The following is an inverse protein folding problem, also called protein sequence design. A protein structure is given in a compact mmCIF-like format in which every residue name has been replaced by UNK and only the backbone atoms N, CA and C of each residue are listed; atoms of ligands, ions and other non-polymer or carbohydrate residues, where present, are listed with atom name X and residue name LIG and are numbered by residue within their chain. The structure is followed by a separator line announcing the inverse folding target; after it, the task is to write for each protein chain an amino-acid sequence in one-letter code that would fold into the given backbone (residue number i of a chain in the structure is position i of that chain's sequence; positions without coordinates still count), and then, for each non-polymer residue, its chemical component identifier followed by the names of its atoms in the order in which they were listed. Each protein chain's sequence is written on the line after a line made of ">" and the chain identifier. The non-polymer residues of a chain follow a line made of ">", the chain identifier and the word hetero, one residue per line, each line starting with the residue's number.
data_IF_237548500640
#
_entry.id   IF_237548500640
#
_cell.length_a   1.000
_cell.length_b   1.000
_cell.length_c   1.000
_cell.angle_alpha   90.00
_cell.angle_beta   90.00
_cell.angle_gamma   90.00
#
_symmetry.space_group_name_H-M   'P 1'
#
loop_
_entity.id
_entity.type
_entity.pdbx_description
1 polymer ?
#
# COMPACT_ATOMS: atom_id res chain seq x y z
N UNK A 1 -1.37 4.79 -22.69
CA UNK A 1 -1.30 5.76 -21.36
C UNK A 1 -0.69 4.74 -20.17
N UNK A 2 0.17 4.98 -19.14
CA UNK A 2 0.19 4.17 -18.01
C UNK A 2 -1.00 4.18 -17.40
N UNK A 3 -1.76 3.45 -16.43
CA UNK A 3 -2.81 3.73 -15.98
C UNK A 3 -2.02 3.31 -14.77
N UNK A 4 -2.31 4.53 -13.74
CA UNK A 4 -1.52 3.97 -12.41
C UNK A 4 -2.75 4.26 -11.03
N UNK A 5 -2.80 3.32 -10.65
CA UNK A 5 -4.21 3.06 -9.78
C UNK A 5 -3.65 2.02 -8.56
N UNK A 6 -4.29 2.52 -7.63
CA UNK A 6 -4.21 2.19 -6.15
C UNK A 6 -5.49 0.80 -5.77
N UNK A 7 -5.47 -0.20 -5.65
CA UNK A 7 -6.38 -1.35 -5.61
C UNK A 7 -6.31 -1.90 -3.89
N UNK A 8 -7.75 -2.00 -3.35
CA UNK A 8 -8.33 -2.51 -1.73
C UNK A 8 -7.35 -3.99 -2.29
N UNK A 9 -6.48 -5.01 -1.68
CA UNK A 9 -6.87 -6.68 -1.38
C UNK A 9 -7.91 -7.03 -0.70
N UNK A 10 -7.83 -8.54 -0.97
CA UNK A 10 -9.37 -9.12 -0.06
C UNK A 10 -8.72 -8.63 1.45
N UNK A 11 -7.43 -8.82 2.20
CA UNK A 11 -7.07 -8.54 3.18
C UNK A 11 -7.31 -7.36 3.32
N UNK A 12 -7.45 -6.04 2.38
CA UNK A 12 -7.89 -4.94 3.67
C UNK A 12 -9.11 -4.55 3.18
N UNK A 13 -10.04 -5.11 2.20
CA UNK A 13 -11.28 -5.25 2.05
C UNK A 13 -12.14 -6.07 3.63
N UNK A 14 -11.47 -6.82 4.10
CA UNK A 14 -11.91 -7.17 5.30
C UNK A 14 -11.63 -6.05 6.51
N UNK A 15 -9.99 -5.40 6.75
CA UNK A 15 -9.55 -5.04 7.47
C UNK A 15 -10.55 -3.71 7.63
N UNK A 16 -10.81 -3.01 6.04
CA UNK A 16 -12.01 -1.73 6.35
C UNK A 16 -13.32 -1.86 6.66
N UNK A 17 -13.60 -3.15 6.36
CA UNK A 17 -14.88 -4.03 7.07
C UNK A 17 -14.97 -3.99 8.60
N UNK A 18 -13.91 -4.48 9.09
CA UNK A 18 -13.42 -4.12 10.49
C UNK A 18 -13.68 -2.80 10.94
N UNK A 19 -12.51 -1.81 9.90
CA UNK A 19 -11.86 -0.50 11.27
C UNK A 19 -13.16 0.32 11.29
N UNK A 20 -14.52 0.03 9.68
CA UNK A 20 -15.42 1.00 10.09
C UNK A 20 -16.39 0.58 11.24
N UNK A 21 -16.09 -0.85 11.95
CA UNK A 21 -17.16 -0.58 13.02
C UNK A 21 -16.12 -0.18 14.13
N UNK A 22 -14.48 -0.92 14.51
CA UNK A 22 -14.00 -0.14 15.69
C UNK A 22 -13.29 1.10 15.59
N UNK A 23 -13.68 1.96 14.71
CA UNK A 23 -12.66 3.44 14.66
C UNK A 23 -11.04 3.51 14.47
N UNK A 24 -10.93 2.31 14.36
CA UNK A 24 -9.49 2.15 14.21
C UNK A 24 -8.47 1.75 13.23
N UNK A 25 -8.15 2.60 12.00
CA UNK A 25 -7.74 2.11 10.91
C UNK A 25 -6.03 2.22 11.36
N UNK A 26 -5.47 0.98 11.37
CA UNK A 26 -4.23 0.81 11.82
C UNK A 26 -3.30 0.51 10.42
N UNK A 27 -3.30 1.40 9.45
CA UNK A 27 -2.30 1.40 8.69
C UNK A 27 -0.47 1.63 9.42
N UNK A 28 0.18 0.82 9.00
CA UNK A 28 1.75 0.93 9.97
C UNK A 28 3.09 1.50 9.37
N UNK A 29 2.95 0.92 7.59
CA UNK A 29 3.78 0.96 6.70
C UNK A 29 3.55 0.92 5.45
N UNK A 30 4.04 1.84 5.28
CA UNK A 30 4.02 1.63 3.21
C UNK A 30 5.28 1.16 2.28
N UNK A 31 4.97 0.34 1.82
CA UNK A 31 5.83 -0.81 1.38
C UNK A 31 6.00 -0.24 -0.34
N UNK A 32 7.51 -0.44 -0.56
CA UNK A 32 7.68 -0.04 -2.13
C UNK A 32 8.22 -0.68 -3.10
N UNK A 33 8.31 -1.26 -3.99
CA UNK A 33 8.99 -2.42 -4.81
C UNK A 33 9.24 -1.77 -6.25
N UNK A 34 9.94 -2.58 -6.51
CA UNK A 34 10.49 -2.44 -8.24
C UNK A 34 9.99 -4.28 -9.21
N UNK A 35 8.79 -4.59 -8.36
CA UNK A 35 8.31 -5.64 -8.88
C UNK A 35 8.83 -6.73 -10.09
N UNK A 36 11.23 -6.44 -9.76
CA UNK A 36 11.76 -7.13 -10.99
C UNK A 36 12.13 -6.40 -11.98
N UNK A 37 11.79 -4.94 -11.80
CA UNK A 37 11.29 -4.78 -13.28
C UNK A 37 10.16 -4.73 -14.54
N UNK A 38 9.35 -5.77 -14.25
CA UNK A 38 8.41 -6.18 -14.44
C UNK A 38 7.38 -5.74 -14.80
N UNK A 39 6.28 -5.32 -15.55
CA UNK A 39 4.80 -4.96 -15.78
C UNK A 39 4.23 -5.71 -14.33
N UNK A 40 3.72 -4.28 -13.76
CA UNK A 40 3.28 -4.59 -12.20
C UNK A 40 1.62 -4.08 -12.37
N UNK A 41 0.57 -4.91 -12.81
CA UNK A 41 -0.57 -4.94 -12.76
C UNK A 41 -1.46 -5.23 -11.15
N UNK A 42 -1.99 -4.00 -10.31
CA UNK A 42 -2.48 -4.52 -9.04
C UNK A 42 -3.96 -5.32 -9.03
N UNK A 43 -4.33 -5.87 -9.88
CA UNK A 43 -5.81 -6.45 -10.16
C UNK A 43 -4.89 -7.83 -10.37
N UNK A 44 -3.66 -8.26 -10.31
CA UNK A 44 -3.45 -9.75 -10.39
C UNK A 44 -3.11 -9.94 -9.23
N UNK A 45 -2.98 -8.78 -7.94
CA UNK A 45 -2.48 -9.41 -6.85
C UNK A 45 -3.03 -8.71 -5.43
N UNK A 46 -4.20 -8.45 -5.86
CA UNK A 46 -5.16 -8.47 -5.06
C UNK A 46 -5.65 -9.49 -3.92
N UNK A 47 -4.74 -10.63 -3.79
CA UNK A 47 -4.86 -11.94 -2.99
C UNK A 47 -3.66 -11.62 -2.11
N UNK A 48 -2.31 -11.37 -2.56
CA UNK A 48 -0.94 -10.95 -1.76
C UNK A 48 -1.05 -10.43 -1.10
N UNK A 49 -0.20 -10.50 -0.36
CA UNK A 49 -0.31 -10.43 1.56
C UNK A 49 1.12 -9.28 0.78
N UNK A 50 2.13 -9.87 0.37
CA UNK A 50 3.30 -8.86 0.19
C UNK A 50 3.90 -8.37 -1.16
N UNK A 51 4.44 -7.47 -1.41
CA UNK A 51 5.01 -7.03 -2.65
C UNK A 51 6.05 -8.62 -3.36
N UNK A 52 5.92 -8.13 -4.48
CA UNK A 52 6.55 -9.20 -5.85
C UNK A 52 8.05 -8.94 -5.18
N UNK A 53 8.53 -7.81 -5.17
CA UNK A 53 9.84 -7.48 -5.22
C UNK A 53 9.62 -6.20 -4.38
N UNK A 54 9.42 -6.36 -2.54
CA UNK A 54 9.87 -5.01 -1.89
C UNK A 54 11.33 -4.66 -1.95
N UNK A 55 11.64 -3.67 -1.86
CA UNK A 55 12.95 -3.02 -1.90
C UNK A 55 12.88 -2.21 -0.47
N UNK A 56 11.66 -1.27 0.12
CA UNK A 56 11.51 -0.41 1.03
C UNK A 56 10.35 -0.57 1.36
N UNK A 57 10.31 -0.42 2.91
CA UNK A 57 9.49 -0.28 3.87
C UNK A 57 9.78 1.28 4.87
N UNK A 58 8.52 1.91 4.87
CA UNK A 58 8.49 3.62 5.34
C UNK A 58 7.36 3.46 6.22
N UNK A 59 7.54 3.81 7.53
CA UNK A 59 6.32 3.85 8.05
C UNK A 59 5.50 5.22 8.24
N UNK A 60 4.15 5.00 7.76
CA UNK A 60 3.49 5.91 7.88
C UNK A 60 3.92 7.10 8.58
N UNK A 61 3.80 8.20 8.15
CA UNK A 61 3.53 9.48 8.79
C UNK A 61 2.46 9.95 9.88
N UNK A 62 1.41 9.97 8.56
CA UNK A 62 0.06 10.65 9.47
C UNK A 62 -1.14 9.73 8.30
N UNK A 63 -2.17 9.45 8.88
CA UNK A 63 -3.30 9.19 8.23
C UNK A 63 -4.47 10.18 8.83
N UNK A 64 -5.08 10.47 7.37
CA UNK A 64 -6.38 11.31 7.30
C UNK A 64 -7.14 11.09 6.67
N UNK A 65 -8.14 10.95 7.24
CA UNK A 65 -9.28 10.26 6.96
C UNK A 65 -9.84 11.86 6.25
N UNK A 66 -10.27 11.82 5.58
CA UNK A 66 -10.89 13.02 4.43
C UNK A 66 -12.55 12.98 4.09
N UNK A 67 -12.70 11.69 3.99
CA UNK A 67 -14.45 12.07 4.26
C UNK A 67 -14.82 10.65 4.14
N UNK A 68 -16.31 9.94 4.58
CA UNK A 68 -16.29 8.58 4.76
C UNK A 68 -16.23 7.26 3.60
N UNK A 69 -15.11 8.09 2.75
CA UNK A 69 -14.97 6.83 1.22
C UNK A 69 -13.85 7.28 1.22
N UNK A 70 -12.65 8.00 1.63
CA UNK A 70 -11.39 8.47 1.37
C UNK A 70 -10.68 8.53 2.35
N UNK A 71 -9.22 8.08 2.44
CA UNK A 71 -8.26 8.62 3.42
C UNK A 71 -6.90 8.85 2.81
N UNK A 72 -6.61 9.96 3.40
CA UNK A 72 -5.16 9.58 2.94
C UNK A 72 -4.33 9.46 3.94
N UNK A 73 -2.99 8.63 2.98
CA UNK A 73 -2.19 8.05 4.32
C UNK A 73 -0.89 8.80 3.05
N UNK A 74 0.10 9.30 4.33
CA UNK A 74 1.45 10.36 3.97
C UNK A 74 2.31 9.50 4.99
N UNK A 75 3.42 9.25 4.06
CA UNK A 75 4.61 8.62 4.33
C UNK A 75 5.67 9.00 3.64
N UNK A 76 7.16 9.80 4.45
CA UNK A 76 8.09 10.33 3.89
C UNK A 76 9.50 9.08 4.00
N UNK A 77 9.22 9.13 2.10
CA UNK A 77 10.72 7.96 1.49
C UNK A 77 12.04 8.64 2.25
N UNK A 78 12.69 8.32 2.93
CA UNK A 78 14.42 9.21 3.35
C UNK A 78 15.31 8.85 2.13
N UNK A 79 15.94 9.74 1.43
CA UNK A 79 16.83 9.99 0.63
C UNK A 79 17.29 8.71 0.43
N UNK A 80 18.53 8.21 1.79
CA UNK A 80 18.76 6.62 1.21
C UNK A 80 18.06 5.40 1.28
N UNK A 81 16.82 5.51 0.87
CA UNK A 81 16.15 4.59 0.92
C UNK A 81 15.80 4.07 -0.99
N UNK A 82 16.51 4.85 -1.74
CA UNK A 82 16.38 5.16 -2.80
C UNK A 82 17.30 3.87 -4.00
N UNK A 83 17.41 4.41 -5.02
CA UNK A 83 17.87 3.45 -6.30
C UNK A 83 17.37 2.38 -7.16
N UNK A 84 16.74 2.53 -6.77
CA UNK A 84 15.28 1.68 -8.07
C UNK A 84 14.17 2.37 -8.75
N UNK A 85 13.57 1.80 -9.59
CA UNK A 85 12.51 2.51 -10.11
C UNK A 85 11.11 2.16 -9.59
N UNK A 86 10.45 2.79 -9.24
CA UNK A 86 8.89 2.31 -7.97
C UNK A 86 8.21 2.24 -9.41
N UNK A 87 7.49 0.32 -9.21
CA UNK A 87 6.62 -0.22 -10.36
C UNK A 87 5.72 -0.80 -8.85
N UNK A 88 6.07 -0.88 -7.94
CA UNK A 88 4.55 -1.62 -6.58
C UNK A 88 4.87 -0.96 -5.73
N UNK A 89 3.63 -0.11 -5.20
CA UNK A 89 3.29 0.32 -3.75
C UNK A 89 2.73 -0.67 -3.00
N UNK A 90 2.54 -0.51 -1.92
CA UNK A 90 1.60 -1.09 -1.36
C UNK A 90 1.40 -0.79 0.31
N UNK A 91 0.24 -1.02 0.88
CA UNK A 91 0.14 -0.40 2.31
C UNK A 91 -0.20 -1.52 3.19
N UNK A 92 0.81 -1.53 4.49
CA UNK A 92 0.39 -2.62 5.48
C UNK A 92 -0.31 -2.08 6.89
N UNK A 93 -1.15 -3.34 7.06
CA UNK A 93 -1.56 -3.05 8.50
C UNK A 93 -0.17 -3.09 10.03
N UNK A 94 -0.76 -3.45 10.94
CA UNK A 94 -0.18 -3.78 12.04
C UNK A 94 0.64 -5.09 12.31
N UNK A 95 0.06 -6.42 11.72
CA UNK A 95 0.21 -7.22 11.46
C UNK A 95 0.94 -7.87 10.07
N UNK A 96 1.77 -6.57 9.37
CA UNK A 96 2.41 -6.24 8.05
C UNK A 96 1.69 -7.02 6.78
N UNK A 97 0.51 -7.32 6.80
CA UNK A 97 -0.51 -7.70 5.47
C UNK A 97 -0.68 -6.27 4.58
N UNK A 98 -0.66 -6.58 3.12
CA UNK A 98 -0.85 -5.92 2.71
C UNK A 98 -2.34 -5.33 2.54
N UNK A 99 -2.76 -3.99 2.67
CA UNK A 99 -4.57 -3.73 2.83
C UNK A 99 -5.04 -3.20 1.38
N UNK A 100 -3.39 -2.26 0.69
CA UNK A 100 -3.80 -1.66 -0.47
C UNK A 100 -2.15 -2.00 -1.38
N UNK A 101 -2.79 -1.80 -2.78
CA UNK A 101 -1.41 -2.55 -3.48
C UNK A 101 -2.14 -1.85 -5.31
N UNK A 102 -0.78 -1.03 -5.40
CA UNK A 102 -0.82 -0.04 -6.32
C UNK A 102 0.43 0.16 -7.43
N UNK A 103 0.05 0.56 -8.54
CA UNK A 103 1.44 0.65 -9.52
C UNK A 103 2.28 2.47 -9.65
N UNK A 104 3.06 2.42 -10.02
CA UNK A 104 3.67 3.84 -10.16
C UNK A 104 4.69 3.42 -11.65
#
# INVERSE_FOLDING_TARGET
>A
MANYYVLLTDHGKSFIANAQANSQLALTHVVLGDANDQPYLPDSRLTQTSLVNQRAKVAVTSIKIVNDTTAEVSAVVPSNVGGFNLHEVGITDSSGKLVYVGNF
#
